data_IF_877292934019
#
_entry.id   IF_877292934019
#
_cell.length_a   1.000
_cell.length_b   1.000
_cell.length_c   1.000
_cell.angle_alpha   90.00
_cell.angle_beta   90.00
_cell.angle_gamma   90.00
#
_symmetry.space_group_name_H-M   'P 1'
#
loop_
_entity.id
_entity.type
_entity.pdbx_description
1 polymer ?
#
# COMPACT_ATOMS: atom_id res chain seq x y z
N UNK A 1 15.92 -3.59 -20.16
CA UNK A 1 16.20 -2.64 -19.83
C UNK A 1 17.32 -2.01 -19.83
N UNK A 2 17.71 -1.14 -21.21
CA UNK A 2 19.20 -0.26 -21.00
C UNK A 2 19.76 0.21 -19.48
N UNK A 3 20.28 -0.63 -18.95
CA UNK A 3 21.14 0.27 -17.76
C UNK A 3 21.87 1.27 -18.15
N UNK A 4 20.90 2.14 -17.96
CA UNK A 4 21.79 3.38 -17.86
C UNK A 4 23.10 3.65 -17.52
N UNK A 5 24.14 3.68 -18.13
CA UNK A 5 25.52 4.10 -17.65
C UNK A 5 25.66 5.18 -16.60
N UNK A 6 26.88 5.70 -15.80
CA UNK A 6 26.31 6.20 -14.51
C UNK A 6 26.28 7.32 -14.42
N UNK A 7 26.66 7.83 -15.53
CA UNK A 7 26.91 9.78 -16.07
C UNK A 7 24.91 9.82 -16.57
N UNK A 8 24.87 8.94 -17.48
CA UNK A 8 23.48 9.05 -18.22
C UNK A 8 22.18 9.23 -17.21
N UNK A 9 22.39 8.64 -15.93
CA UNK A 9 20.88 8.32 -14.68
C UNK A 9 21.34 9.75 -13.95
N UNK A 10 22.67 9.86 -13.67
CA UNK A 10 23.15 11.54 -13.40
C UNK A 10 22.24 12.37 -13.78
N UNK A 11 22.39 12.60 -14.79
CA UNK A 11 22.00 13.31 -15.80
C UNK A 11 20.46 13.30 -15.86
N UNK A 12 19.62 12.43 -16.03
CA UNK A 12 18.29 12.44 -15.70
C UNK A 12 18.14 12.99 -14.42
N UNK A 13 18.50 12.27 -13.35
CA UNK A 13 17.84 12.96 -11.90
C UNK A 13 18.36 13.89 -12.01
N UNK A 14 19.54 15.09 -12.42
CA UNK A 14 19.78 16.20 -12.36
C UNK A 14 18.23 16.70 -13.51
N UNK A 15 18.20 16.48 -14.25
CA UNK A 15 17.15 17.11 -15.66
C UNK A 15 15.57 17.08 -14.98
N UNK A 16 15.20 16.03 -14.14
CA UNK A 16 14.23 15.77 -13.26
C UNK A 16 13.72 16.54 -12.10
N UNK A 17 14.97 16.96 -11.51
CA UNK A 17 15.14 17.95 -10.58
C UNK A 17 14.87 19.39 -11.11
N UNK A 18 15.32 19.34 -12.59
CA UNK A 18 14.64 21.30 -13.23
C UNK A 18 13.45 21.64 -13.30
N UNK A 19 12.75 19.75 -13.87
CA UNK A 19 11.62 19.52 -13.97
C UNK A 19 10.37 19.29 -12.76
N UNK A 20 10.82 19.58 -11.42
CA UNK A 20 10.10 19.17 -10.59
C UNK A 20 9.04 19.49 -10.79
N UNK A 21 8.43 20.96 -10.76
CA UNK A 21 7.18 21.68 -10.85
C UNK A 21 6.17 20.85 -12.06
N UNK A 22 6.25 20.35 -12.67
CA UNK A 22 5.73 20.03 -13.75
C UNK A 22 5.29 18.24 -13.99
N UNK A 23 4.17 17.91 -13.43
CA UNK A 23 3.70 16.64 -13.12
C UNK A 23 4.16 15.81 -14.62
N UNK A 24 3.93 17.20 -15.40
CA UNK A 24 3.34 15.87 -16.71
C UNK A 24 5.26 15.83 -17.77
N UNK A 25 5.72 16.47 -17.19
CA UNK A 25 7.33 16.09 -17.65
C UNK A 25 8.01 14.94 -17.02
N UNK A 26 7.50 15.10 -15.42
CA UNK A 26 8.18 14.38 -15.05
C UNK A 26 8.17 12.95 -15.13
N UNK A 27 6.20 12.36 -15.24
CA UNK A 27 5.75 11.64 -15.78
C UNK A 27 6.36 10.93 -17.21
N UNK A 28 7.12 11.81 -17.79
CA UNK A 28 7.79 11.05 -19.42
C UNK A 28 9.28 11.06 -18.94
N UNK A 29 9.89 11.61 -17.97
CA UNK A 29 11.13 11.39 -17.77
C UNK A 29 11.38 9.99 -17.47
N UNK A 30 12.79 9.77 -17.64
CA UNK A 30 13.58 8.39 -17.56
C UNK A 30 13.25 7.91 -16.08
N UNK A 31 13.19 8.52 -15.42
CA UNK A 31 12.84 8.19 -13.78
C UNK A 31 11.65 7.66 -13.38
N UNK A 32 10.70 8.07 -14.60
CA UNK A 32 9.46 7.21 -14.40
C UNK A 32 9.44 5.83 -15.00
N UNK A 33 10.18 5.25 -14.51
CA UNK A 33 10.74 3.66 -15.06
C UNK A 33 9.31 2.76 -13.32
N UNK A 34 8.55 1.88 -14.00
CA UNK A 34 8.24 1.36 -12.81
C UNK A 34 8.38 0.69 -12.08
N UNK A 35 9.72 0.25 -11.96
CA UNK A 35 10.72 -0.32 -10.66
C UNK A 35 10.66 0.55 -9.35
N UNK A 36 11.34 1.79 -10.01
CA UNK A 36 11.42 2.61 -9.23
C UNK A 36 9.76 3.59 -8.31
N UNK A 37 8.83 3.59 -9.64
CA UNK A 37 7.65 4.19 -9.13
C UNK A 37 7.04 3.07 -7.99
N UNK A 38 7.23 1.90 -8.15
CA UNK A 38 6.17 1.19 -7.86
C UNK A 38 5.72 1.27 -6.11
N UNK A 39 6.57 1.52 -5.47
CA UNK A 39 6.38 1.77 -3.83
C UNK A 39 5.74 2.95 -3.60
N UNK A 40 5.69 3.87 -4.58
CA UNK A 40 4.92 5.21 -4.44
C UNK A 40 3.97 5.35 -5.07
N UNK A 41 3.34 4.17 -5.97
CA UNK A 41 2.09 4.06 -7.17
C UNK A 41 1.08 3.46 -6.23
N UNK A 42 -0.09 4.40 -4.98
CA UNK A 42 -0.44 3.05 -4.23
C UNK A 42 -1.96 3.78 -4.11
N UNK A 43 -2.02 4.24 -5.40
CA UNK A 43 -3.64 4.37 -5.41
C UNK A 43 -4.01 3.50 -6.79
N UNK A 44 -2.73 3.19 -8.00
CA UNK A 44 -3.01 2.71 -8.99
C UNK A 44 -1.83 2.00 -9.78
N UNK A 45 -1.55 1.04 -8.72
CA UNK A 45 0.14 0.60 -9.81
C UNK A 45 0.04 -0.54 -11.35
N UNK A 46 -0.86 -0.74 -11.11
CA UNK A 46 -1.55 -1.14 -13.01
C UNK A 46 -1.30 -0.30 -14.33
N UNK A 47 -1.69 0.68 -13.57
CA UNK A 47 -2.60 1.60 -15.25
C UNK A 47 -1.79 3.04 -14.21
N UNK A 48 -0.79 3.76 -13.72
CA UNK A 48 -0.94 4.75 -12.92
C UNK A 48 -1.03 6.15 -14.44
N UNK A 49 -2.18 6.97 -13.65
CA UNK A 49 -1.70 8.17 -14.51
C UNK A 49 -0.94 8.94 -14.71
N UNK A 50 -0.93 9.99 -15.89
CA UNK A 50 0.48 10.60 -15.83
C UNK A 50 0.44 11.80 -14.45
N UNK A 51 -0.34 12.21 -14.31
CA UNK A 51 -0.39 13.19 -13.00
C UNK A 51 0.43 11.98 -12.10
N UNK A 52 -0.19 10.93 -11.09
CA UNK A 52 0.21 9.71 -10.70
C UNK A 52 1.52 9.36 -10.50
N UNK A 53 2.19 9.15 -12.27
CA UNK A 53 3.32 8.71 -12.23
C UNK A 53 3.98 10.17 -11.83
N UNK A 54 3.93 11.50 -12.34
CA UNK A 54 4.46 12.57 -11.82
C UNK A 54 4.67 13.10 -10.53
N UNK A 55 3.78 13.06 -9.96
CA UNK A 55 3.42 12.46 -8.21
C UNK A 55 4.28 11.31 -7.47
N UNK A 56 4.86 10.49 -8.01
CA UNK A 56 5.20 9.03 -7.92
C UNK A 56 6.76 9.70 -7.99
N UNK A 57 7.19 10.24 -8.85
CA UNK A 57 8.76 11.08 -9.44
C UNK A 57 8.57 11.84 -8.27
N UNK A 58 7.88 12.75 -7.86
CA UNK A 58 8.37 14.19 -6.85
C UNK A 58 8.90 13.62 -5.96
N UNK A 59 7.79 12.51 -5.24
CA UNK A 59 7.91 11.90 -3.81
C UNK A 59 9.45 11.17 -3.62
N UNK A 60 9.70 10.25 -4.85
CA UNK A 60 10.76 10.00 -5.15
C UNK A 60 12.38 10.94 -4.52
N UNK A 61 12.05 11.63 -5.13
CA UNK A 61 12.69 12.51 -5.20
C UNK A 61 13.23 13.33 -3.92
N UNK A 62 12.06 13.64 -3.13
CA UNK A 62 11.95 14.66 -1.87
C UNK A 62 12.77 13.23 -0.93
N UNK A 63 12.06 12.04 -1.13
CA UNK A 63 12.47 11.53 -0.39
C UNK A 63 13.86 11.14 -0.12
N UNK A 64 14.67 11.13 -1.85
CA UNK A 64 15.95 11.02 -2.11
C UNK A 64 16.82 12.38 -1.97
N UNK A 65 16.20 13.44 -1.90
CA UNK A 65 16.72 14.63 -1.24
C UNK A 65 17.24 14.85 0.24
N UNK A 66 16.23 14.18 1.19
CA UNK A 66 16.04 14.34 2.58
C UNK A 66 16.93 13.55 2.77
N UNK A 67 17.67 12.19 1.83
CA UNK A 67 18.87 11.20 2.82
C UNK A 67 20.12 12.30 2.99
N UNK A 68 20.22 13.42 2.11
CA UNK A 68 21.25 14.30 2.07
C UNK A 68 21.16 15.21 3.43
N UNK A 69 20.27 14.99 4.19
CA UNK A 69 20.20 15.55 5.13
C UNK A 69 20.86 14.82 6.40
N UNK A 70 21.87 15.15 7.38
CA UNK A 70 22.65 14.45 8.24
C UNK A 70 21.54 13.92 9.68
N UNK A 71 20.77 14.35 9.33
CA UNK A 71 19.53 13.38 10.61
C UNK A 71 18.26 14.23 10.11
N UNK A 72 17.32 13.98 10.81
CA UNK A 72 15.96 14.15 10.08
C UNK A 72 15.75 15.92 9.36
N UNK A 73 15.28 16.34 8.97
CA UNK A 73 15.17 17.49 8.38
C UNK A 73 13.66 17.91 9.51
N UNK A 74 14.43 19.48 9.90
CA UNK A 74 13.91 20.25 10.98
C UNK A 74 12.09 20.55 10.89
N UNK A 75 12.50 21.28 9.38
CA UNK A 75 11.07 21.77 8.81
C UNK A 75 10.86 20.49 7.63
N UNK A 76 9.56 19.70 8.26
CA UNK A 76 9.08 18.92 7.05
C UNK A 76 8.94 19.80 5.54
N UNK A 77 8.76 18.65 4.79
CA UNK A 77 8.35 19.07 3.16
C UNK A 77 7.10 19.81 3.62
N UNK A 78 6.61 21.32 2.73
CA UNK A 78 5.24 22.24 3.23
C UNK A 78 5.87 23.23 3.83
N UNK A 79 6.57 23.03 4.80
CA UNK A 79 6.77 23.84 5.89
C UNK A 79 7.93 25.20 5.67
N UNK A 80 7.71 26.14 5.74
CA UNK A 80 8.54 27.31 5.86
C UNK A 80 10.00 27.15 6.52
N UNK A 81 11.14 27.39 6.20
CA UNK A 81 12.22 27.48 6.40
C UNK A 81 12.97 28.99 7.23
N UNK A 82 12.72 29.10 8.24
CA UNK A 82 13.28 30.19 9.14
C UNK A 82 14.58 30.63 8.67
N UNK A 83 15.21 31.74 8.70
CA UNK A 83 16.56 32.25 7.93
C UNK A 83 17.60 32.44 9.04
N UNK A 84 16.49 31.86 10.25
CA UNK A 84 17.62 32.13 11.23
C UNK A 84 18.09 30.98 11.62
N UNK A 85 17.71 29.61 10.82
CA UNK A 85 18.41 28.17 11.23
C UNK A 85 19.50 27.93 11.06
N UNK A 86 19.70 27.46 12.02
CA UNK A 86 21.71 27.10 12.12
C UNK A 86 22.30 26.34 11.24
N UNK A 87 21.35 25.56 10.64
CA UNK A 87 21.79 24.88 9.98
C UNK A 87 21.87 25.36 8.23
N UNK A 88 21.68 26.21 8.23
CA UNK A 88 21.72 27.13 6.81
C UNK A 88 23.37 27.13 6.19
N UNK A 89 23.99 27.53 7.64
CA UNK A 89 25.52 27.52 7.65
C UNK A 89 26.75 26.16 8.11
N UNK A 90 25.44 25.54 8.49
CA UNK A 90 26.14 24.14 8.42
C UNK A 90 26.22 23.57 7.44
N UNK A 91 28.25 22.98 6.74
CA UNK A 91 28.77 22.83 5.42
C UNK A 91 27.79 21.51 5.19
N UNK A 92 27.84 20.61 6.56
CA UNK A 92 26.92 19.17 6.30
C UNK A 92 25.80 19.36 5.42
N UNK A 93 24.60 20.26 6.11
CA UNK A 93 23.08 20.37 5.00
C UNK A 93 23.28 21.41 4.15
N UNK A 94 24.69 21.81 3.46
CA UNK A 94 24.72 22.55 2.16
C UNK A 94 24.00 21.11 1.18
N UNK A 95 24.38 20.50 0.78
CA UNK A 95 23.76 19.64 -0.24
C UNK A 95 22.28 19.86 -0.17
N UNK A 96 21.59 19.42 0.79
CA UNK A 96 19.99 19.04 1.13
C UNK A 96 19.90 21.04 1.11
N UNK A 97 20.20 21.71 1.62
CA UNK A 97 19.69 23.11 1.52
C UNK A 97 19.39 23.14 0.33
N UNK A 98 20.53 23.24 -0.75
CA UNK A 98 20.81 23.93 -2.11
C UNK A 98 19.38 23.39 -3.01
N UNK A 99 19.78 21.77 -2.79
CA UNK A 99 18.47 20.97 -3.45
C UNK A 99 16.93 21.20 -3.20
N UNK A 100 16.89 21.25 -2.34
CA UNK A 100 15.41 21.55 -1.76
C UNK A 100 15.14 22.93 -1.59
N UNK A 101 16.07 23.82 -2.03
CA UNK A 101 15.23 25.77 -1.86
C UNK A 101 15.55 25.65 -3.48
N UNK A 102 15.93 25.17 -4.08
CA UNK A 102 16.19 25.53 -5.30
C UNK A 102 15.86 24.75 -6.63
N UNK A 103 14.99 23.69 -5.87
CA UNK A 103 14.63 23.16 -7.31
C UNK A 103 12.97 22.39 -6.58
N UNK A 104 12.97 21.87 -5.17
CA UNK A 104 12.00 21.04 -4.58
C UNK A 104 11.14 21.89 -4.24
N UNK A 105 11.35 22.88 -3.87
CA UNK A 105 10.50 24.17 -2.53
C UNK A 105 11.64 25.24 -2.83
N UNK A 106 11.08 25.77 -3.75
CA UNK A 106 11.98 27.27 -4.29
C UNK A 106 11.35 28.63 -3.44
N UNK A 107 12.45 29.16 -2.87
CA UNK A 107 12.73 30.21 -2.09
C UNK A 107 11.41 31.15 -2.89
N UNK A 108 10.79 32.24 -2.33
CA UNK A 108 9.80 33.11 -3.29
C UNK A 108 10.97 34.26 -3.79
N UNK A 109 10.56 34.80 -5.07
CA UNK A 109 11.04 35.95 -4.95
C UNK A 109 11.04 37.05 -3.76
N UNK A 110 10.19 37.25 -3.36
CA UNK A 110 10.10 38.45 -2.28
C UNK A 110 11.08 38.24 -0.97
N UNK A 111 11.26 36.44 -1.35
CA UNK A 111 12.20 36.27 -0.08
C UNK A 111 13.97 36.48 -0.60
N UNK A 112 14.54 37.37 -1.40
CA UNK A 112 15.56 37.30 -2.15
C UNK A 112 15.89 38.81 -1.23
N UNK A 113 17.70 38.62 -1.07
CA UNK A 113 18.21 39.32 -0.60
C UNK A 113 17.82 40.98 -1.88
N UNK A 114 17.98 41.86 -1.39
CA UNK A 114 17.84 43.24 -2.09
C UNK A 114 18.61 43.32 -3.32
N UNK A 115 17.60 43.76 -4.41
CA UNK A 115 18.69 43.27 -5.37
C UNK A 115 19.25 42.05 -5.72
N UNK A 116 19.17 41.17 -5.38
CA UNK A 116 19.51 40.03 -5.70
C UNK A 116 18.94 38.97 -6.15
N UNK A 117 20.00 37.87 -6.78
CA UNK A 117 19.07 36.69 -7.82
C UNK A 117 18.94 35.83 -6.49
N UNK A 118 17.88 34.86 -7.29
CA UNK A 118 17.74 33.24 -6.39
C UNK A 118 19.39 32.57 -6.22
N UNK A 119 20.18 32.71 -6.94
CA UNK A 119 21.90 32.36 -6.16
C UNK A 119 22.43 32.31 -5.20
N UNK A 120 22.26 34.04 -5.16
CA UNK A 120 23.10 35.37 -4.12
C UNK A 120 22.36 34.68 -3.23
N UNK A 121 20.94 34.68 -3.06
CA UNK A 121 20.58 34.36 -1.77
C UNK A 121 20.73 32.98 -0.86
N UNK A 122 21.00 32.44 -1.71
CA UNK A 122 21.29 30.88 -1.24
C UNK A 122 22.90 31.36 -0.91
N UNK A 123 23.46 31.31 -1.72
CA UNK A 123 24.98 31.63 -1.07
C UNK A 123 25.46 32.75 0.27
N UNK A 124 24.42 33.62 0.45
CA UNK A 124 23.88 34.41 1.20
C UNK A 124 23.69 33.44 2.66
N UNK A 125 22.70 32.80 2.44
CA UNK A 125 21.89 31.80 3.70
C UNK A 125 22.83 30.61 4.05
N UNK A 126 23.53 30.58 2.73
CA UNK A 126 24.55 29.34 3.35
C UNK A 126 25.96 29.20 3.90
N UNK A 127 26.71 30.87 3.63
CA UNK A 127 27.42 31.22 4.25
C UNK A 127 28.90 30.52 2.99
N UNK A 128 28.42 30.31 1.71
CA UNK A 128 29.37 29.64 0.76
C UNK A 128 30.12 30.80 0.38
N UNK A 129 31.46 30.78 0.09
CA UNK A 129 31.99 32.26 -0.14
C UNK A 129 31.73 32.39 -1.92
N UNK A 130 31.35 31.64 -2.75
CA UNK A 130 31.48 31.67 -3.95
C UNK A 130 30.53 30.63 -5.24
N UNK A 131 30.43 31.56 -6.56
CA UNK A 131 29.07 30.54 -6.88
C UNK A 131 30.05 29.21 -7.04
N UNK A 132 31.13 29.15 -7.79
CA UNK A 132 32.21 27.67 -8.06
C UNK A 132 32.17 26.83 -6.86
N UNK A 133 32.30 27.13 -5.80
CA UNK A 133 32.04 26.10 -4.87
C UNK A 133 30.44 26.10 -4.56
N UNK A 134 29.68 26.68 -5.02
CA UNK A 134 28.38 26.28 -4.74
C UNK A 134 28.14 25.26 -5.67
N UNK A 135 28.18 25.33 -7.19
CA UNK A 135 27.81 24.72 -7.97
C UNK A 135 28.85 23.19 -8.05
N UNK A 136 29.84 23.46 -7.55
CA UNK A 136 30.28 22.50 -6.75
C UNK A 136 29.82 21.01 -5.89
N UNK A 137 29.46 21.88 -4.80
CA UNK A 137 28.61 21.43 -3.83
C UNK A 137 26.85 20.86 -4.24
N UNK A 138 26.69 21.74 -5.50
CA UNK A 138 25.12 20.84 -6.22
C UNK A 138 25.00 19.45 -6.90
N UNK A 139 26.52 19.83 -7.66
CA UNK A 139 26.72 18.87 -8.71
C UNK A 139 26.85 17.36 -7.92
N UNK A 140 27.96 17.89 -6.96
CA UNK A 140 28.15 16.69 -5.90
C UNK A 140 26.85 15.92 -5.30
N UNK A 141 25.62 16.88 -4.73
CA UNK A 141 24.33 17.12 -4.11
C UNK A 141 23.58 15.85 -5.16
N UNK A 142 23.44 16.21 -6.12
CA UNK A 142 22.98 15.62 -7.49
C UNK A 142 23.74 14.22 -7.62
N UNK A 143 24.93 13.83 -7.39
CA UNK A 143 25.30 12.92 -7.63
C UNK A 143 25.31 11.52 -6.55
N UNK A 144 24.86 12.02 -5.42
CA UNK A 144 24.59 11.47 -4.09
C UNK A 144 23.05 11.11 -4.03
N UNK A 145 22.34 11.63 -4.87
CA UNK A 145 20.79 11.65 -5.06
C UNK A 145 20.78 10.82 -5.66
N UNK A 146 21.47 10.68 -6.98
CA UNK A 146 21.40 9.43 -7.71
C UNK A 146 21.85 8.35 -7.52
N UNK A 147 22.84 8.02 -6.57
CA UNK A 147 23.25 7.42 -5.76
C UNK A 147 22.15 6.64 -5.06
N UNK A 148 21.52 7.00 -3.84
CA UNK A 148 20.38 6.81 -3.40
C UNK A 148 19.50 5.80 -3.96
N UNK A 149 19.20 7.23 -5.37
CA UNK A 149 17.93 6.26 -5.80
C UNK A 149 18.47 4.78 -6.68
N UNK A 150 19.56 5.07 -7.09
CA UNK A 150 20.24 3.22 -7.83
C UNK A 150 20.23 2.33 -6.90
N UNK A 151 20.39 2.73 -5.72
CA UNK A 151 20.81 1.75 -4.40
C UNK A 151 18.94 1.36 -4.47
N UNK A 152 18.22 2.25 -4.02
CA UNK A 152 16.63 1.93 -3.98
C UNK A 152 16.24 0.97 -4.76
N UNK A 153 16.54 1.48 -6.26
CA UNK A 153 16.13 0.42 -7.45
C UNK A 153 16.95 -1.09 -7.27
N UNK A 154 17.77 -1.11 -6.62
CA UNK A 154 18.58 -2.93 -6.71
C UNK A 154 18.40 -3.33 -5.24
N UNK A 155 18.24 -2.32 -4.19
CA UNK A 155 17.81 -3.30 -2.60
C UNK A 155 16.49 -3.22 -2.15
N UNK A 156 15.67 -1.93 -2.84
CA UNK A 156 14.52 -1.70 -2.77
C UNK A 156 13.96 -1.74 -1.04
N UNK A 157 15.01 -1.21 -0.44
CA UNK A 157 14.97 -1.69 1.33
C UNK A 157 14.42 -0.19 1.87
N UNK A 158 13.68 0.93 1.42
CA UNK A 158 13.42 1.82 1.50
C UNK A 158 12.07 2.01 1.03
N UNK A 159 11.06 0.55 0.03
CA UNK A 159 9.77 0.48 -0.32
C UNK A 159 8.73 0.85 0.71
N UNK A 160 8.83 0.30 2.11
CA UNK A 160 7.48 0.43 2.83
C UNK A 160 7.85 2.20 3.51
N UNK A 161 8.97 2.66 3.37
CA UNK A 161 8.68 4.15 4.12
C UNK A 161 8.45 4.84 2.75
N UNK A 162 8.52 4.91 1.62
CA UNK A 162 8.34 5.62 0.08
C UNK A 162 6.49 5.10 0.39
N UNK A 163 6.11 3.90 0.28
CA UNK A 163 4.78 3.82 0.35
C UNK A 163 3.68 4.14 1.97
N UNK A 164 4.56 4.52 3.00
CA UNK A 164 3.39 5.34 3.92
C UNK A 164 3.73 6.77 3.58
N UNK A 165 4.85 7.35 3.13
CA UNK A 165 4.86 8.73 2.61
C UNK A 165 4.17 8.67 1.49
N UNK A 166 3.87 7.68 0.59
CA UNK A 166 2.61 7.95 -0.65
C UNK A 166 1.21 7.88 -0.16
N UNK A 167 0.99 6.57 0.74
CA UNK A 167 -0.11 6.88 1.64
C UNK A 167 -0.61 8.29 2.16
N UNK A 168 0.01 8.73 3.21
CA UNK A 168 -0.12 9.75 3.81
C UNK A 168 -0.22 10.80 2.58
N UNK A 169 0.29 11.37 1.93
CA UNK A 169 0.04 12.20 0.79
C UNK A 169 -1.12 11.69 -0.07
N UNK A 170 -1.35 11.01 -0.42
CA UNK A 170 -2.59 10.32 -1.28
C UNK A 170 -3.95 10.48 -0.47
N UNK A 171 -3.94 10.62 0.93
CA UNK A 171 -5.06 10.43 2.27
C UNK A 171 -5.12 11.45 2.51
N UNK A 172 -4.00 12.85 2.31
CA UNK A 172 -4.58 14.43 2.79
C UNK A 172 -5.58 14.57 2.31
N UNK A 173 -6.30 14.93 1.25
CA UNK A 173 -7.82 15.43 0.97
C UNK A 173 -8.68 14.91 1.62
N UNK A 174 -8.85 13.76 2.13
CA UNK A 174 -9.79 12.90 2.56
C UNK A 174 -9.68 13.56 4.54
N UNK A 175 -8.49 13.68 4.89
CA UNK A 175 -8.49 14.24 6.13
C UNK A 175 -10.02 15.19 7.01
N UNK A 176 -10.48 15.93 5.86
CA UNK A 176 -11.67 16.79 6.47
C UNK A 176 -13.08 16.43 5.84
N UNK A 177 -12.81 15.08 5.36
CA UNK A 177 -14.24 14.50 4.98
C UNK A 177 -14.59 12.79 5.71
N UNK A 178 -14.75 13.01 6.95
CA UNK A 178 -14.68 11.54 7.36
C UNK A 178 -15.59 10.40 7.07
N UNK A 179 -16.55 11.32 6.20
CA UNK A 179 -17.94 10.04 5.40
C UNK A 179 -17.30 9.16 3.73
N UNK A 180 -16.11 10.11 3.59
CA UNK A 180 -15.27 9.48 2.71
C UNK A 180 -14.59 8.52 3.36
N UNK A 181 -14.06 9.08 4.22
CA UNK A 181 -12.59 8.24 4.45
C UNK A 181 -13.44 6.66 5.47
N UNK A 182 -14.51 6.81 6.25
CA UNK A 182 -15.38 5.40 6.47
C UNK A 182 -15.64 4.72 5.34
N UNK A 183 -16.49 5.82 3.84
CA UNK A 183 -16.79 4.40 2.85
C UNK A 183 -15.41 3.67 2.18
N UNK A 184 -14.32 4.79 2.16
CA UNK A 184 -13.08 3.88 1.74
C UNK A 184 -12.78 3.03 2.48
N UNK A 185 -12.48 2.94 3.82
CA UNK A 185 -12.34 1.88 4.91
C UNK A 185 -13.21 0.87 4.84
N UNK A 186 -14.83 0.58 4.12
CA UNK A 186 -15.51 0.11 4.15
C UNK A 186 -15.17 -0.98 2.72
N UNK A 187 -15.03 -0.23 2.04
CA UNK A 187 -14.66 -0.52 0.50
C UNK A 187 -13.29 -1.53 0.84
N UNK A 188 -12.25 -1.26 1.63
CA UNK A 188 -11.14 -1.81 2.25
C UNK A 188 -11.39 -3.34 2.92
N UNK A 189 -12.43 -3.74 3.36
CA UNK A 189 -12.96 -4.84 3.43
C UNK A 189 -12.69 -6.03 2.41
N UNK A 190 -13.43 -5.68 0.72
CA UNK A 190 -13.17 -6.58 0.27
C UNK A 190 -11.80 -6.77 -0.19
N UNK A 191 -11.82 -8.15 -0.91
CA UNK A 191 -10.94 -8.93 -1.68
C UNK A 191 -10.78 -8.67 -3.20
N UNK A 192 -10.13 -7.84 -3.94
CA UNK A 192 -10.33 -7.46 -5.28
C UNK A 192 -10.89 -6.62 -5.41
N UNK A 193 -11.90 -6.98 -6.60
CA UNK A 193 -12.80 -6.48 -7.59
C UNK A 193 -14.21 -7.20 -6.36
N UNK A 194 -15.24 -5.77 -6.22
CA UNK A 194 -16.42 -6.44 -5.87
C UNK A 194 -17.48 -5.72 -6.50
N UNK A 195 -18.95 -5.92 -6.05
CA UNK A 195 -20.14 -5.38 -6.89
C UNK A 195 -20.25 -3.70 -6.18
N UNK A 196 -20.26 -2.91 -6.53
CA UNK A 196 -20.43 -1.17 -6.20
C UNK A 196 -21.84 -1.71 -5.04
N UNK A 197 -22.42 -2.06 -5.62
CA UNK A 197 -24.05 -2.55 -4.71
C UNK A 197 -23.80 -2.89 -3.36
N UNK A 198 -22.60 -3.84 -3.35
CA UNK A 198 -22.63 -4.43 -2.56
C UNK A 198 -22.17 -3.09 -0.89
N UNK A 199 -21.34 -2.15 -1.54
CA UNK A 199 -20.24 -1.24 -0.73
C UNK A 199 -21.51 -0.50 -0.52
N UNK A 200 -22.49 -0.08 -1.65
CA UNK A 200 -23.55 0.58 -1.10
C UNK A 200 -24.44 0.48 -0.11
N UNK A 201 -24.94 -0.89 -0.05
CA UNK A 201 -25.85 -1.14 0.79
C UNK A 201 -25.40 -1.51 2.17
N UNK A 202 -23.71 -1.61 2.45
CA UNK A 202 -22.88 -2.00 3.42
C UNK A 202 -22.97 -0.52 4.20
N UNK A 203 -22.63 0.62 3.19
CA UNK A 203 -22.85 1.99 3.45
C UNK A 203 -23.95 2.51 3.93
N UNK A 204 -25.19 2.32 3.43
CA UNK A 204 -26.46 2.61 3.79
C UNK A 204 -26.88 1.54 5.24
N UNK A 205 -26.19 0.16 5.54
CA UNK A 205 -26.71 -0.64 6.63
C UNK A 205 -25.97 0.04 7.72
N UNK A 206 -24.60 1.25 7.54
CA UNK A 206 -23.86 1.72 8.67
C UNK A 206 -24.50 3.49 8.88
N UNK A 207 -25.82 3.75 8.21
CA UNK A 207 -26.41 4.90 7.84
C UNK A 207 -25.51 6.11 7.60
N UNK A 208 -24.35 5.93 6.89
CA UNK A 208 -23.77 6.94 6.06
C UNK A 208 -24.85 7.37 5.09
N UNK A 209 -24.75 8.99 4.81
CA UNK A 209 -25.72 9.65 4.43
C UNK A 209 -25.36 9.48 3.03
N UNK A 210 -25.46 9.41 1.56
CA UNK A 210 -25.61 9.79 0.50
C UNK A 210 -24.18 8.76 -0.08
N UNK A 211 -24.49 7.70 0.04
CA UNK A 211 -23.21 6.48 -0.46
C UNK A 211 -23.23 6.63 -1.91
N UNK A 212 -23.66 6.70 -2.96
CA UNK A 212 -23.62 6.84 -3.97
C UNK A 212 -22.59 7.67 -4.23
N UNK A 213 -23.51 9.33 -3.71
CA UNK A 213 -22.26 10.23 -3.72
C UNK A 213 -21.14 10.14 -3.31
N UNK A 214 -20.93 9.36 -1.75
CA UNK A 214 -19.68 9.51 -1.56
C UNK A 214 -18.56 8.22 -2.34
N UNK A 215 -19.18 7.38 -2.83
CA UNK A 215 -18.38 6.43 -3.68
C UNK A 215 -18.23 7.21 -4.89
N UNK A 216 -19.10 8.02 -5.71
CA UNK A 216 -18.96 8.46 -7.07
C UNK A 216 -17.67 9.44 -6.69
N UNK A 217 -17.55 10.27 -5.49
CA UNK A 217 -16.90 11.15 -5.52
C UNK A 217 -15.06 10.45 -4.45
N UNK A 218 -15.09 9.33 -4.91
CA UNK A 218 -13.94 8.09 -4.82
C UNK A 218 -13.27 7.64 -5.56
N UNK A 219 -14.11 7.91 -6.55
CA UNK A 219 -14.05 7.56 -7.93
C UNK A 219 -13.06 8.55 -9.05
N UNK A 220 -14.19 9.50 -8.47
CA UNK A 220 -13.61 10.83 -9.18
C UNK A 220 -12.09 11.28 -8.29
N UNK A 221 -11.81 11.20 -7.49
CA UNK A 221 -10.63 11.01 -6.82
C UNK A 221 -9.73 9.76 -6.86
N UNK A 222 -9.90 8.82 -7.44
CA UNK A 222 -9.06 7.70 -7.72
C UNK A 222 -8.69 7.03 -6.82
N UNK A 223 -9.60 7.37 -5.87
CA UNK A 223 -9.35 6.02 -4.57
C UNK A 223 -9.93 4.92 -5.18
N UNK A 224 -11.05 4.38 -5.67
CA UNK A 224 -11.75 3.66 -6.35
C UNK A 224 -11.81 3.69 -7.72
N UNK A 225 -11.34 2.50 -8.42
CA UNK A 225 -11.71 2.57 -9.53
C UNK A 225 -12.75 1.76 -10.55
N UNK A 226 -13.27 1.91 -10.84
CA UNK A 226 -14.29 1.45 -11.66
C UNK A 226 -14.03 1.15 -13.04
N UNK A 227 -15.13 -0.49 -12.80
CA UNK A 227 -15.39 -0.73 -14.79
C UNK A 227 -15.82 -0.01 -15.58
N UNK A 228 -15.99 -0.09 -17.04
CA UNK A 228 -16.87 1.15 -17.56
C UNK A 228 -18.02 0.93 -17.61
N UNK A 229 -18.77 0.29 -16.77
CA UNK A 229 -20.35 -0.19 -16.44
C UNK A 229 -20.54 0.46 -15.31
N UNK A 230 -19.46 0.92 -14.51
CA UNK A 230 -19.39 1.29 -13.02
C UNK A 230 -19.92 0.61 -12.03
N UNK A 231 -20.18 -0.79 -12.50
CA UNK A 231 -21.01 -1.92 -11.56
C UNK A 231 -20.24 -2.77 -10.57
N UNK A 232 -19.01 -3.07 -10.79
CA UNK A 232 -17.26 -3.28 -10.18
C UNK A 232 -16.44 -1.98 -10.13
N UNK A 233 -16.27 -2.45 -8.63
CA UNK A 233 -15.17 -1.42 -7.61
C UNK A 233 -13.77 -2.49 -7.71
N UNK A 234 -12.99 -1.53 -7.60
CA UNK A 234 -11.31 -2.29 -7.41
C UNK A 234 -10.56 -1.11 -6.57
N UNK A 235 -10.18 -1.37 -5.32
CA UNK A 235 -8.77 -0.73 -4.76
C UNK A 235 -7.80 -1.66 -4.86
N UNK A 236 -7.04 -0.21 -4.95
CA UNK A 236 -5.10 -0.63 -4.87
C UNK A 236 -4.93 -1.45 -3.37
N UNK A 237 -3.86 -2.50 -3.55
CA UNK A 237 -4.04 -3.68 -2.42
C UNK A 237 -3.21 -2.94 -1.55
N UNK A 238 -2.27 -1.89 -1.88
CA UNK A 238 -1.45 -0.90 -1.05
C UNK A 238 -2.29 -0.32 -0.18
N UNK A 239 -3.26 0.74 -0.39
CA UNK A 239 -4.53 1.45 0.14
C UNK A 239 -5.09 0.74 0.62
N UNK A 240 -5.73 -0.76 0.64
CA UNK A 240 -6.27 -1.55 0.93
C UNK A 240 -5.91 -1.98 2.62
N UNK A 241 -4.91 -2.64 1.98
CA UNK A 241 -4.03 -2.85 3.18
C UNK A 241 -3.63 -1.91 4.58
N UNK A 242 -3.27 -0.99 3.65
CA UNK A 242 -3.26 0.54 5.01
C UNK A 242 -4.52 0.83 5.71
N UNK A 243 -5.81 1.22 5.08
CA UNK A 243 -6.64 1.17 5.43
C UNK A 243 -7.65 0.45 6.49
N UNK A 244 -7.64 -0.81 6.10
CA UNK A 244 -7.52 -2.07 7.15
C UNK A 244 -7.02 -1.96 8.28
N UNK A 245 -6.10 -1.61 8.55
CA UNK A 245 -5.31 -1.63 9.97
C UNK A 245 -6.02 -0.51 10.61
N UNK A 246 -6.16 0.62 10.17
CA UNK A 246 -6.80 1.53 10.61
C UNK A 246 -8.54 1.82 10.88
N UNK A 247 -8.42 1.12 10.49
CA UNK A 247 -10.11 0.87 11.40
C UNK A 247 -10.70 0.19 12.57
N UNK A 248 -11.37 0.36 13.05
CA UNK A 248 -11.82 0.13 14.04
C UNK A 248 -12.86 -0.95 14.44
N UNK A 249 -11.99 -2.55 15.18
CA UNK A 249 -12.09 -3.35 15.15
C UNK A 249 -13.55 -3.82 15.46
N UNK A 250 -14.41 -3.37 16.22
CA UNK A 250 -15.65 -3.58 16.17
C UNK A 250 -16.59 -3.34 15.01
N UNK A 251 -16.15 -2.33 14.67
CA UNK A 251 -16.85 -2.10 13.35
C UNK A 251 -16.70 -2.93 12.04
N UNK A 252 -15.14 -2.88 12.19
CA UNK A 252 -14.52 -4.42 11.12
C UNK A 252 -15.05 -5.59 11.06
N UNK A 253 -15.69 -5.97 12.55
CA UNK A 253 -16.06 -6.91 12.55
C UNK A 253 -17.44 -7.52 12.14
N UNK A 254 -18.13 -6.29 12.58
CA UNK A 254 -19.81 -6.21 11.96
C UNK A 254 -19.79 -5.96 10.40
N UNK A 255 -18.98 -5.17 9.96
CA UNK A 255 -19.10 -5.49 7.85
C UNK A 255 -18.37 -6.93 8.08
N UNK A 256 -17.49 -7.69 8.06
CA UNK A 256 -17.06 -8.40 7.53
C UNK A 256 -18.07 -9.59 7.63
N UNK A 257 -19.01 -9.03 8.58
CA UNK A 257 -20.55 -10.47 9.24
C UNK A 257 -21.00 -9.59 8.02
N UNK A 258 -21.69 -8.76 7.33
CA UNK A 258 -22.55 -8.79 6.68
C UNK A 258 -22.08 -9.15 5.09
N UNK A 259 -20.79 -8.67 5.03
CA UNK A 259 -19.88 -9.31 3.47
C UNK A 259 -20.12 -10.84 3.51
N UNK A 260 -19.90 -11.26 4.78
CA UNK A 260 -19.93 -12.60 4.65
C UNK A 260 -21.16 -13.27 4.43
N UNK A 261 -22.13 -12.90 4.79
CA UNK A 261 -23.56 -13.06 4.46
C UNK A 261 -23.85 -13.16 3.04
N UNK A 262 -23.46 -12.24 2.42
CA UNK A 262 -23.19 -11.41 0.94
C UNK A 262 -22.50 -12.94 0.19
N UNK A 263 -21.68 -13.46 0.55
CA UNK A 263 -20.90 -14.33 -0.35
C UNK A 263 -21.77 -15.39 0.32
N UNK A 264 -22.40 -15.78 1.28
CA UNK A 264 -23.17 -16.81 1.63
C UNK A 264 -24.48 -17.08 0.62
N UNK A 265 -25.32 -16.19 0.61
CA UNK A 265 -26.15 -15.90 -0.19
C UNK A 265 -25.78 -16.24 -1.89
N UNK A 266 -24.65 -15.97 -2.48
CA UNK A 266 -24.23 -15.96 -4.12
C UNK A 266 -23.79 -17.37 -4.04
N UNK A 267 -23.40 -18.30 -2.95
CA UNK A 267 -22.65 -19.31 -2.99
C UNK A 267 -21.37 -19.46 -2.95
N UNK A 268 -20.91 -18.19 -2.69
CA UNK A 268 -19.03 -18.45 -2.65
C UNK A 268 -18.64 -18.54 -1.61
N UNK A 269 -18.71 -19.53 -1.58
CA UNK A 269 -17.83 -20.80 0.28
C UNK A 269 -16.85 -20.14 0.52
N UNK A 270 -16.13 -19.55 -0.36
CA UNK A 270 -14.75 -19.42 0.30
C UNK A 270 -14.36 -17.99 0.60
N UNK A 271 -15.36 -16.95 -0.31
CA UNK A 271 -14.99 -15.70 -0.02
C UNK A 271 -15.70 -15.24 1.48
N UNK A 272 -16.89 -16.17 1.52
CA UNK A 272 -17.80 -16.19 2.74
C UNK A 272 -17.29 -16.83 4.14
N UNK A 273 -16.58 -17.88 4.08
CA UNK A 273 -15.26 -18.22 5.01
C UNK A 273 -14.28 -17.82 5.34
N UNK A 274 -14.04 -16.50 4.51
CA UNK A 274 -12.84 -16.11 5.06
C UNK A 274 -13.43 -14.51 5.71
N UNK A 275 -14.26 -14.08 5.13
CA UNK A 275 -14.99 -12.78 6.28
C UNK A 275 -15.51 -13.52 7.25
N UNK A 276 -16.11 -14.83 7.31
CA UNK A 276 -16.26 -15.25 8.46
C UNK A 276 -15.36 -15.18 9.54
N UNK A 277 -14.21 -15.84 9.21
CA UNK A 277 -12.62 -15.73 10.41
C UNK A 277 -12.52 -14.19 10.43
N UNK A 278 -12.75 -13.27 9.70
CA UNK A 278 -12.36 -11.96 9.97
C UNK A 278 -13.26 -11.04 10.91
N UNK A 279 -14.06 -11.99 10.87
CA UNK A 279 -15.40 -11.64 11.95
C UNK A 279 -15.11 -11.93 13.26
N UNK A 280 -14.26 -13.37 13.36
CA UNK A 280 -13.91 -13.65 14.52
C UNK A 280 -15.42 -15.01 14.60
N UNK A 281 -16.06 -15.42 13.49
CA UNK A 281 -16.93 -16.58 13.39
C UNK A 281 -16.43 -18.04 13.21
N UNK A 282 -15.40 -18.53 13.74
CA UNK A 282 -14.56 -19.40 13.16
C UNK A 282 -15.69 -20.79 12.99
N UNK A 283 -16.44 -21.11 14.23
CA UNK A 283 -17.25 -22.17 13.61
C UNK A 283 -17.99 -21.96 12.65
N UNK A 284 -18.81 -20.85 12.19
CA UNK A 284 -19.53 -20.80 11.19
C UNK A 284 -18.91 -20.66 9.46
N UNK A 285 -17.33 -20.40 9.59
CA UNK A 285 -16.55 -19.83 8.69
C UNK A 285 -15.94 -21.74 8.30
N UNK A 286 -16.12 -22.90 9.36
CA UNK A 286 -15.58 -23.51 9.41
C UNK A 286 -16.80 -25.22 9.04
N UNK A 287 -17.64 -24.71 9.65
CA UNK A 287 -18.97 -25.29 8.61
C UNK A 287 -19.50 -25.03 7.46
N UNK A 288 -19.53 -23.77 6.90
CA UNK A 288 -19.32 -23.41 5.34
C UNK A 288 -18.16 -24.09 4.59
N UNK A 289 -17.16 -24.46 4.85
CA UNK A 289 -16.20 -24.78 4.21
C UNK A 289 -16.43 -26.15 4.10
N UNK A 290 -16.51 -27.13 5.24
CA UNK A 290 -17.08 -28.86 5.34
C UNK A 290 -18.50 -28.64 4.58
N UNK A 291 -19.35 -27.71 4.50
CA UNK A 291 -20.64 -28.27 3.88
C UNK A 291 -20.05 -27.67 2.24
N UNK A 292 -19.18 -27.07 1.75
CA UNK A 292 -19.22 -27.06 0.40
C UNK A 292 -18.42 -27.81 -0.29
N UNK A 293 -17.22 -28.29 0.64
CA UNK A 293 -15.73 -29.12 0.29
C UNK A 293 -15.87 -29.73 -1.13
N UNK A 294 -16.70 -30.85 -1.40
CA UNK A 294 -17.26 -31.60 -2.15
C UNK A 294 -17.87 -30.80 -3.24
N UNK A 295 -18.42 -29.61 -3.24
CA UNK A 295 -18.39 -28.89 -4.54
C UNK A 295 -17.05 -28.15 -4.85
N UNK A 296 -15.97 -27.64 -3.99
CA UNK A 296 -15.13 -26.79 -4.36
C UNK A 296 -14.20 -27.92 -4.77
N UNK A 297 -13.82 -29.02 -4.10
CA UNK A 297 -12.99 -30.00 -4.89
C UNK A 297 -13.18 -30.53 -6.07
N UNK A 298 -14.90 -30.58 -6.49
CA UNK A 298 -15.44 -30.24 -8.27
C UNK A 298 -15.05 -29.55 -9.04
N UNK A 299 -14.78 -28.14 -8.91
CA UNK A 299 -14.86 -27.02 -9.05
C UNK A 299 -13.20 -26.83 -9.18
N UNK A 300 -12.39 -27.69 -8.61
CA UNK A 300 -10.98 -27.58 -8.76
C UNK A 300 -10.45 -26.54 -8.08
N UNK A 301 -11.04 -26.13 -7.23
CA UNK A 301 -11.24 -25.27 -6.04
C UNK A 301 -9.98 -25.72 -4.92
N UNK A 302 -9.59 -26.98 -5.15
CA UNK A 302 -8.44 -27.02 -4.29
C UNK A 302 -7.60 -26.79 -3.82
N UNK A 303 -6.49 -25.96 -4.15
CA UNK A 303 -5.85 -25.12 -3.66
C UNK A 303 -6.06 -23.67 -2.80
N UNK A 304 -6.98 -23.33 -2.94
CA UNK A 304 -7.79 -22.09 -2.09
C UNK A 304 -8.84 -22.66 -1.20
N UNK A 305 -8.85 -24.04 -1.39
CA UNK A 305 -9.61 -24.25 -0.07
C UNK A 305 -8.37 -24.98 1.01
N UNK A 306 -7.52 -25.67 0.30
CA UNK A 306 -6.47 -25.96 1.08
C UNK A 306 -5.77 -24.51 2.32
N UNK A 307 -5.70 -23.42 1.42
CA UNK A 307 -5.22 -22.16 1.79
C UNK A 307 -6.54 -21.64 3.23
N UNK A 308 -7.79 -21.85 3.05
CA UNK A 308 -8.46 -21.63 3.45
C UNK A 308 -8.56 -22.22 5.03
N UNK A 309 -8.20 -23.82 4.85
CA UNK A 309 -8.05 -24.40 5.90
C UNK A 309 -7.11 -25.07 6.95
N UNK A 310 -5.89 -23.87 6.12
CA UNK A 310 -4.84 -23.21 7.21
C UNK A 310 -4.82 -22.32 8.38
N UNK A 311 -5.69 -21.76 8.20
CA UNK A 311 -6.39 -20.48 9.10
C UNK A 311 -6.79 -21.08 10.80
N UNK A 312 -7.47 -22.74 10.26
CA UNK A 312 -8.05 -23.03 12.10
C UNK A 312 -6.74 -23.51 12.83
N UNK A 313 -6.97 -23.23 13.87
CA UNK A 313 -6.10 -23.50 15.38
C UNK A 313 -7.26 -23.99 16.34
N UNK A 314 -6.97 -24.94 17.73
CA UNK A 314 -7.59 -25.81 18.08
C UNK A 314 -8.31 -25.45 19.21
N UNK A 315 -7.85 -24.22 19.30
CA UNK A 315 -8.72 -23.36 20.30
C UNK A 315 -9.76 -22.23 19.28
N UNK A 316 -9.75 -22.32 18.21
CA UNK A 316 -10.66 -21.59 17.89
C UNK A 316 -11.98 -22.22 17.43
N UNK A 317 -11.97 -23.78 17.39
CA UNK A 317 -12.87 -24.88 16.98
C UNK A 317 -13.53 -25.75 18.25
N UNK A 318 -14.77 -26.42 18.45
CA UNK A 318 -14.79 -27.05 19.57
C UNK A 318 -14.08 -28.43 18.91
N UNK A 319 -13.60 -29.86 19.73
CA UNK A 319 -12.74 -30.45 19.44
C UNK A 319 -13.65 -31.81 17.87
N UNK A 320 -14.65 -31.74 18.05
CA UNK A 320 -15.47 -32.26 16.98
C UNK A 320 -15.11 -31.93 15.59
N UNK A 321 -15.50 -30.36 15.56
CA UNK A 321 -15.49 -29.65 14.41
C UNK A 321 -13.73 -29.53 14.20
N UNK A 322 -13.03 -29.30 14.67
CA UNK A 322 -11.75 -29.39 14.61
C UNK A 322 -10.75 -31.16 13.74
N UNK A 323 -11.50 -32.04 14.31
CA UNK A 323 -11.35 -33.17 13.88
C UNK A 323 -11.95 -32.81 12.62
N UNK A 324 -13.26 -32.86 12.06
CA UNK A 324 -13.81 -32.61 10.51
C UNK A 324 -12.46 -32.12 10.07
N UNK A 325 -12.50 -30.87 10.39
CA UNK A 325 -11.49 -29.74 9.47
C UNK A 325 -9.80 -30.57 9.25
N UNK A 326 -9.02 -30.99 10.30
CA UNK A 326 -7.96 -31.71 9.99
C UNK A 326 -8.35 -33.16 8.51
N UNK A 327 -9.02 -33.27 9.07
CA UNK A 327 -9.74 -34.86 8.10
C UNK A 327 -9.92 -34.56 6.92
N UNK A 328 -10.33 -33.16 6.53
CA UNK A 328 -10.65 -32.41 4.76
C UNK A 328 -9.54 -31.73 4.48
N UNK A 329 -8.47 -31.58 5.62
CA UNK A 329 -7.55 -30.80 5.26
C UNK A 329 -6.74 -31.75 4.80
N UNK A 330 -6.16 -32.86 5.80
CA UNK A 330 -5.75 -34.01 4.99
C UNK A 330 -5.64 -34.61 3.52
N UNK A 331 -7.13 -34.88 3.10
CA UNK A 331 -7.82 -35.50 2.00
C UNK A 331 -7.27 -34.74 1.11
N UNK A 332 -7.42 -32.96 1.20
CA UNK A 332 -7.06 -31.59 0.20
C UNK A 332 -5.34 -31.45 0.05
N UNK A 333 -4.35 -31.94 1.44
CA UNK A 333 -3.03 -32.22 1.26
C UNK A 333 -2.68 -33.29 0.75
N UNK A 334 -3.51 -34.09 0.49
CA UNK A 334 -3.05 -35.78 -0.40
C UNK A 334 -3.57 -35.44 -1.89
N UNK A 335 -4.30 -34.65 -1.92
CA UNK A 335 -4.44 -34.67 -3.31
C UNK A 335 -3.79 -33.74 -3.97
N UNK A 336 -3.12 -32.29 -3.70
CA UNK A 336 -2.16 -31.75 -3.36
C UNK A 336 -0.57 -31.95 -3.92
N UNK A 337 -0.81 -33.75 -3.80
CA UNK A 337 0.32 -34.21 -3.52
C UNK A 337 1.65 -33.92 -2.25
N UNK A 338 0.72 -33.70 -1.21
CA UNK A 338 1.87 -33.12 0.01
C UNK A 338 1.67 -34.17 1.41
N UNK A 339 1.80 -35.72 0.77
CA UNK A 339 1.43 -36.67 1.70
C UNK A 339 2.27 -36.53 3.20
N UNK A 340 3.34 -35.68 3.51
CA UNK A 340 3.96 -35.28 4.78
C UNK A 340 3.20 -34.18 5.46
N UNK A 341 2.28 -33.34 5.06
CA UNK A 341 1.22 -32.47 5.45
C UNK A 341 0.19 -33.29 6.07
N UNK A 342 -0.46 -34.24 5.14
CA UNK A 342 -1.51 -34.90 5.53
C UNK A 342 -1.44 -35.91 6.43
N UNK A 343 -0.14 -36.61 6.36
CA UNK A 343 0.07 -37.27 7.87
C UNK A 343 0.20 -36.24 9.06
N UNK A 344 0.94 -35.28 9.09
CA UNK A 344 0.81 -34.48 10.15
C UNK A 344 -0.49 -33.88 10.41
N UNK A 345 -1.44 -33.78 9.74
CA UNK A 345 -2.57 -33.53 9.82
C UNK A 345 -3.70 -35.05 10.85
N UNK A 346 -3.57 -35.79 10.49
CA UNK A 346 -3.86 -37.11 10.86
C UNK A 346 -3.63 -37.03 12.04
N UNK A 347 -2.17 -37.07 12.62
CA UNK A 347 -1.54 -37.10 13.90
C UNK A 347 -2.50 -36.24 14.86
N UNK A 348 -2.17 -34.83 13.96
CA UNK A 348 -3.05 -33.89 14.84
C UNK A 348 -5.01 -33.83 15.24
N UNK A 349 -5.13 -34.91 14.66
CA UNK A 349 -6.86 -35.35 14.80
C UNK A 349 -6.58 -36.49 15.67
N UNK A 350 -6.00 -37.23 15.66
CA UNK A 350 -5.87 -38.74 17.21
C UNK A 350 -6.35 -38.52 17.81
N UNK A 351 -5.90 -37.44 18.57
CA UNK A 351 -6.15 -36.40 20.16
C UNK A 351 -7.50 -36.22 20.18
N UNK A 352 -8.19 -35.76 19.34
CA UNK A 352 -9.55 -35.45 19.09
C UNK A 352 -10.54 -35.98 19.16
N UNK A 353 -10.29 -37.49 18.37
CA UNK A 353 -11.26 -38.37 18.33
C UNK A 353 -11.38 -39.20 19.71
N UNK A 354 -12.46 -39.27 19.46
CA UNK A 354 -13.57 -39.43 21.04
C UNK A 354 -13.91 -41.02 21.52
N UNK A 355 -14.32 -41.57 20.06
CA UNK A 355 -14.82 -42.73 20.08
C UNK A 355 -14.14 -43.67 18.92
N UNK A 356 -13.80 -44.87 19.38
CA UNK A 356 -13.56 -45.90 17.81
C UNK A 356 -13.23 -45.59 16.52
N UNK A 357 -15.40 -44.83 16.46
CA UNK A 357 -15.38 -44.55 14.86
C UNK A 357 -14.99 -43.46 14.07
N UNK A 358 -14.00 -42.76 15.16
CA UNK A 358 -13.76 -41.20 14.66
C UNK A 358 -12.27 -42.03 14.66
N UNK A 359 -11.36 -42.78 15.52
CA UNK A 359 -9.99 -43.27 15.26
C UNK A 359 -10.05 -44.11 13.87
N UNK A 360 -10.54 -44.90 13.74
CA UNK A 360 -11.21 -45.35 12.31
C UNK A 360 -11.18 -44.37 11.55
N UNK A 361 -11.85 -43.27 10.84
CA UNK A 361 -12.08 -42.26 9.80
C UNK A 361 -10.20 -41.69 9.94
N UNK A 362 -9.59 -41.53 10.92
CA UNK A 362 -8.54 -40.76 11.18
C UNK A 362 -7.45 -42.08 10.35
N UNK A 363 -7.65 -43.00 10.80
CA UNK A 363 -6.23 -44.71 10.12
C UNK A 363 -6.99 -44.71 8.41
N UNK A 364 -7.90 -43.71 8.38
CA UNK A 364 -7.77 -44.45 6.33
C UNK A 364 -7.18 -43.63 5.78
#
# INVERSE_FOLDING_TARGET
MQTLNDNAFMQAVGDALKQFGSLLTLSRSVLASAELLQPALVLDAVSPSAEERGQAVQLILRWAVARLAPTTPAPAWGSDRPFDDPTWRDPLWWGYNILRHRYLEPLHPDEFVEGGRFTETLLNLTGISSEAVFYDVRNRAIREVAQHLRHQLRSQTANTTIRNQALHEALAPLEKQPALQQVLGMGALFRGVFARAWLEELVAADRIPFASRNINRLIDLRFLRANDHGSELWLSPALRDHLYHQQNPRAVRRWQRQIAARYEQIGDALNAAWHWVQAGEFVRSAERLLSSSQALIHELQIEPLHEALDVFRPHHLPPALMLDIYLLHSDVSTQLGNPRAARRLCRAALPLASDPTQKGRVLR
#
